data_IF_379837330313
#
_entry.id   IF_379837330313
#
_cell.length_a   1.000
_cell.length_b   1.000
_cell.length_c   1.000
_cell.angle_alpha   90.00
_cell.angle_beta   90.00
_cell.angle_gamma   90.00
#
_symmetry.space_group_name_H-M   'P 1'
#
loop_
_entity.id
_entity.type
_entity.pdbx_description
1 polymer ?
#
# COMPACT_ATOMS: atom_id res chain seq x y z
N UNK A 1 -15.42 24.97 5.15
CA UNK A 1 -13.96 25.37 5.96
C UNK A 1 -13.37 26.66 5.58
N UNK A 2 -12.76 27.37 6.04
CA UNK A 2 -12.24 28.33 5.32
C UNK A 2 -10.83 27.46 5.29
N UNK A 3 -10.25 27.88 4.06
CA UNK A 3 -8.42 27.22 3.84
C UNK A 3 -6.97 27.62 5.30
N UNK A 4 -7.12 28.64 6.09
CA UNK A 4 -7.13 28.84 7.36
C UNK A 4 -6.76 27.82 8.05
N UNK A 5 -8.43 27.57 8.58
CA UNK A 5 -8.56 26.36 9.53
C UNK A 5 -8.54 25.19 8.98
N UNK A 6 -8.49 24.56 7.59
CA UNK A 6 -7.86 23.69 7.07
C UNK A 6 -6.78 23.60 7.43
N UNK A 7 -6.03 24.15 6.90
CA UNK A 7 -4.45 24.26 7.35
C UNK A 7 -3.72 24.16 8.63
N UNK A 8 -4.91 24.78 9.51
CA UNK A 8 -4.64 24.34 10.92
C UNK A 8 -4.63 23.41 11.76
N UNK A 9 -5.89 22.84 11.00
CA UNK A 9 -6.40 21.46 11.25
C UNK A 9 -5.51 20.11 10.54
N UNK A 10 -4.49 20.23 9.43
CA UNK A 10 -3.51 19.92 9.32
C UNK A 10 -2.63 19.18 9.59
N UNK A 11 -1.74 20.49 9.99
CA UNK A 11 -0.86 20.82 10.58
C UNK A 11 -0.74 20.35 11.95
N UNK A 12 -2.28 20.27 12.87
CA UNK A 12 -2.42 19.62 13.56
C UNK A 12 -2.08 18.03 13.55
N UNK A 13 -2.43 17.07 12.95
CA UNK A 13 -2.36 16.23 12.20
C UNK A 13 -0.79 15.62 12.06
N UNK A 14 0.04 16.58 11.84
CA UNK A 14 1.41 16.36 10.74
C UNK A 14 1.88 17.01 12.69
N UNK A 15 1.89 17.43 13.58
CA UNK A 15 2.38 17.93 14.85
C UNK A 15 1.96 16.37 15.63
N UNK A 16 0.78 15.79 15.79
CA UNK A 16 0.35 15.03 16.80
C UNK A 16 1.57 13.92 16.05
N UNK A 17 1.67 13.43 15.17
CA UNK A 17 1.85 12.49 14.21
C UNK A 17 3.59 12.20 14.37
N UNK A 18 3.84 13.21 14.17
CA UNK A 18 5.42 13.80 14.76
C UNK A 18 5.80 13.75 15.81
N UNK A 19 4.71 13.87 16.81
CA UNK A 19 4.69 13.74 18.72
C UNK A 19 4.88 11.95 18.61
N UNK A 20 3.86 11.33 18.29
CA UNK A 20 4.03 10.15 18.16
C UNK A 20 4.97 9.59 18.01
N UNK A 21 5.60 9.67 16.76
CA UNK A 21 6.59 8.52 16.23
C UNK A 21 8.02 9.14 16.97
N UNK A 22 8.52 10.85 16.90
CA UNK A 22 9.53 11.19 17.41
C UNK A 22 10.56 10.31 18.78
N UNK A 23 9.95 9.95 19.46
CA UNK A 23 10.77 9.45 20.73
C UNK A 23 11.31 8.19 20.26
N UNK A 24 10.43 7.74 19.04
CA UNK A 24 11.44 5.95 18.35
C UNK A 24 12.05 6.18 17.52
N UNK A 25 12.49 7.28 17.05
CA UNK A 25 13.32 7.97 16.04
C UNK A 25 14.63 7.01 15.58
N UNK A 26 15.34 6.56 16.76
CA UNK A 26 16.26 6.29 17.11
C UNK A 26 16.40 4.74 17.62
N UNK A 27 15.29 4.06 17.53
CA UNK A 27 15.02 2.73 17.96
C UNK A 27 16.09 2.20 17.15
N UNK A 28 17.18 1.00 17.69
CA UNK A 28 17.60 -0.02 16.65
C UNK A 28 16.84 -0.26 15.60
N UNK A 29 16.99 -1.12 14.94
CA UNK A 29 16.81 -2.27 14.03
C UNK A 29 16.48 -3.80 14.88
N UNK A 30 14.91 -3.89 13.97
CA UNK A 30 14.77 -5.52 14.38
C UNK A 30 14.03 -6.36 13.26
N UNK A 31 14.38 -7.30 13.43
CA UNK A 31 13.93 -8.72 12.36
C UNK A 31 14.42 -8.72 11.15
N UNK A 32 13.71 -8.34 10.02
CA UNK A 32 14.13 -8.76 8.84
C UNK A 32 15.18 -7.21 8.41
N UNK A 33 14.81 -6.40 8.92
CA UNK A 33 15.54 -4.60 8.76
C UNK A 33 17.02 -4.74 9.10
N UNK A 34 17.00 -6.13 10.56
CA UNK A 34 19.31 -6.30 10.42
C UNK A 34 19.78 -7.14 9.65
N UNK A 35 18.75 -7.76 8.62
CA UNK A 35 19.20 -8.18 7.38
C UNK A 35 19.33 -7.42 6.31
N UNK A 36 18.42 -7.06 5.85
CA UNK A 36 18.12 -5.79 4.76
C UNK A 36 19.34 -4.68 4.96
N UNK A 37 19.64 -3.92 6.16
CA UNK A 37 20.12 -2.95 6.36
C UNK A 37 22.03 -3.84 6.38
N UNK A 38 22.52 -4.77 5.41
CA UNK A 38 23.48 -5.18 5.53
C UNK A 38 23.59 -4.48 4.43
N UNK A 39 25.90 -4.01 4.59
CA UNK A 39 25.56 -2.65 3.65
C UNK A 39 26.02 -3.64 2.21
N UNK A 40 26.49 -4.67 1.88
CA UNK A 40 26.67 -5.36 0.73
C UNK A 40 25.10 -5.31 -0.22
N UNK A 41 24.35 -5.76 0.50
CA UNK A 41 22.58 -5.62 -0.01
C UNK A 41 22.25 -4.25 -1.27
N UNK A 42 22.38 -3.47 0.31
CA UNK A 42 22.29 -2.23 -0.49
C UNK A 42 22.88 -1.61 -1.59
N UNK A 43 24.07 -1.68 -1.41
CA UNK A 43 25.17 -1.36 -2.41
C UNK A 43 25.18 -1.84 -3.90
N UNK A 44 24.63 -3.66 -3.47
CA UNK A 44 24.13 -4.09 -4.97
C UNK A 44 22.83 -3.62 -5.23
N UNK A 45 21.89 -3.41 -4.77
CA UNK A 45 21.07 -2.45 -5.43
C UNK A 45 21.12 -1.15 -5.81
N UNK A 46 21.60 -0.46 -5.45
CA UNK A 46 22.54 0.51 -5.85
C UNK A 46 23.06 0.77 -7.36
N UNK A 47 24.12 -0.51 -7.30
CA UNK A 47 24.81 -0.54 -8.66
C UNK A 47 23.91 -0.81 -9.54
N UNK A 48 22.86 -1.85 -9.17
CA UNK A 48 21.88 -2.29 -10.00
C UNK A 48 21.39 -0.81 -10.61
N UNK A 49 20.85 -0.26 -10.22
CA UNK A 49 20.00 1.07 -10.41
C UNK A 49 18.33 0.55 -10.54
N UNK A 50 17.79 0.91 -11.84
CA UNK A 50 16.25 0.87 -12.24
C UNK A 50 16.39 -0.83 -12.45
N UNK A 51 15.30 -1.72 -11.62
CA UNK A 51 14.88 -3.16 -12.26
C UNK A 51 13.33 -3.08 -12.37
N UNK A 52 12.88 -3.86 -13.11
CA UNK A 52 11.51 -4.15 -13.28
C UNK A 52 11.28 -5.44 -11.95
N UNK A 53 11.97 -5.40 -10.95
CA UNK A 53 11.64 -6.14 -9.91
C UNK A 53 10.76 -6.19 -9.08
N UNK A 54 9.28 -6.57 -8.44
CA UNK A 54 8.85 -5.85 -7.32
C UNK A 54 9.59 -5.39 -6.27
N UNK A 55 9.17 -4.69 -5.83
CA UNK A 55 9.36 -3.68 -4.04
C UNK A 55 11.27 -2.83 -4.57
N UNK A 56 11.60 -2.98 -6.11
CA UNK A 56 12.70 -2.22 -6.59
C UNK A 56 12.48 -0.82 -6.24
N UNK A 57 11.54 0.11 -5.73
CA UNK A 57 11.93 1.80 -5.82
C UNK A 57 11.63 1.87 -4.30
N UNK A 58 11.15 1.10 -3.49
CA UNK A 58 11.52 1.27 -2.01
C UNK A 58 12.75 0.94 -1.33
N UNK A 59 13.26 -0.19 -2.25
CA UNK A 59 14.69 -0.59 -1.70
C UNK A 59 15.50 -0.09 -2.29
N UNK A 60 15.16 0.92 -3.90
CA UNK A 60 16.46 2.05 -3.88
C UNK A 60 16.51 3.31 -3.43
N UNK A 61 15.34 3.35 -2.79
CA UNK A 61 15.27 4.87 -1.78
C UNK A 61 15.46 4.39 -0.66
N UNK A 62 15.95 3.35 -0.14
CA UNK A 62 16.56 3.12 1.00
C UNK A 62 18.10 3.04 0.97
N UNK A 63 18.58 2.42 -0.50
CA UNK A 63 19.98 2.10 -1.03
C UNK A 63 20.63 3.94 -0.87
N UNK A 64 19.83 5.01 -1.61
CA UNK A 64 19.67 6.37 -1.42
C UNK A 64 20.06 6.84 -0.34
N UNK A 65 19.63 6.69 0.51
CA UNK A 65 19.27 7.06 1.61
C UNK A 65 20.19 6.72 2.71
N UNK A 66 20.73 5.52 2.41
CA UNK A 66 22.14 5.10 3.03
C UNK A 66 23.21 5.42 2.91
N UNK A 67 23.39 5.93 1.55
CA UNK A 67 24.49 6.51 0.97
C UNK A 67 24.79 7.96 1.41
N UNK A 68 23.57 8.25 1.61
CA UNK A 68 23.72 9.97 1.68
C UNK A 68 23.75 11.02 3.30
N UNK A 69 23.53 9.77 3.92
CA UNK A 69 23.68 10.21 5.62
C UNK A 69 24.38 9.16 6.39
N UNK A 70 24.95 10.18 7.50
CA UNK A 70 25.87 9.27 8.60
C UNK A 70 25.23 8.52 9.32
N UNK A 71 24.08 9.38 10.12
CA UNK A 71 22.83 8.80 11.10
C UNK A 71 22.09 8.13 10.04
N UNK A 72 22.29 6.73 9.84
CA UNK A 72 21.60 5.78 8.43
C UNK A 72 19.88 5.70 8.97
N UNK A 73 19.81 4.70 9.98
CA UNK A 73 18.76 4.57 10.57
C UNK A 73 18.23 5.51 10.84
N UNK A 74 18.17 6.55 11.64
CA UNK A 74 18.06 7.70 11.97
C UNK A 74 16.99 8.46 10.74
N UNK A 75 18.05 8.59 9.19
CA UNK A 75 17.21 9.24 8.33
C UNK A 75 16.85 8.14 7.60
N UNK A 76 16.46 7.18 7.79
CA UNK A 76 15.53 5.95 7.46
C UNK A 76 14.31 5.63 7.84
N UNK A 77 14.29 6.43 9.29
CA UNK A 77 13.26 6.36 9.92
C UNK A 77 12.57 7.46 9.35
N UNK A 78 13.04 9.04 9.51
CA UNK A 78 12.26 10.58 9.11
C UNK A 78 12.33 10.16 7.95
N UNK A 79 12.89 9.61 7.41
CA UNK A 79 11.97 9.26 5.64
C UNK A 79 10.42 8.36 5.68
N UNK A 80 10.21 7.30 6.73
CA UNK A 80 9.13 6.29 6.87
C UNK A 80 8.30 7.46 7.89
N UNK A 81 8.48 7.77 8.51
CA UNK A 81 7.58 9.40 8.91
C UNK A 81 6.92 10.06 8.40
N UNK A 82 7.80 10.61 7.14
CA UNK A 82 7.39 11.69 6.23
C UNK A 82 6.84 11.01 5.50
N UNK A 83 7.10 9.93 4.59
CA UNK A 83 6.02 9.19 3.90
C UNK A 83 4.30 9.04 4.26
N UNK A 84 4.66 8.82 5.86
CA UNK A 84 3.47 8.35 6.60
C UNK A 84 2.38 9.16 6.46
N UNK A 85 3.10 10.47 6.56
CA UNK A 85 2.43 11.83 6.68
C UNK A 85 1.83 12.26 5.56
N UNK A 86 2.46 11.95 4.86
CA UNK A 86 1.93 12.36 3.09
C UNK A 86 1.03 11.77 2.74
N UNK A 87 0.86 10.39 3.19
CA UNK A 87 0.18 9.39 2.69
C UNK A 87 -1.66 9.43 3.57
N UNK A 88 -1.14 10.27 4.72
CA UNK A 88 -2.14 10.78 5.60
C UNK A 88 -3.14 11.83 5.03
N UNK A 89 -2.42 12.70 3.89
CA UNK A 89 -2.39 14.02 3.07
C UNK A 89 -2.99 13.66 2.17
N UNK A 90 -2.45 11.79 1.10
CA UNK A 90 -3.26 12.02 0.13
C UNK A 90 -4.51 10.99 0.45
N UNK A 91 -4.50 10.64 1.47
CA UNK A 91 -6.07 10.13 2.09
C UNK A 91 -7.04 11.13 2.19
N UNK A 92 -6.52 11.93 3.08
CA UNK A 92 -7.04 13.15 2.97
C UNK A 92 -8.01 13.63 1.68
N UNK A 93 -7.17 14.21 1.23
CA UNK A 93 -7.61 14.38 0.00
C UNK A 93 -8.76 13.73 -1.03
N UNK A 94 -8.35 12.20 -1.26
CA UNK A 94 -9.42 11.18 -1.54
C UNK A 94 -10.68 11.08 -1.00
N UNK A 95 -10.69 11.02 0.06
CA UNK A 95 -12.23 10.76 1.11
C UNK A 95 -12.90 12.13 0.66
N UNK A 96 -12.24 13.69 0.99
CA UNK A 96 -12.42 14.66 0.68
C UNK A 96 -13.31 14.75 -0.85
N UNK A 97 -12.48 14.26 -1.72
CA UNK A 97 -12.82 14.17 -3.07
C UNK A 97 -14.29 13.51 -3.30
N UNK A 98 -14.20 12.26 -2.62
CA UNK A 98 -15.32 11.59 -3.30
C UNK A 98 -16.67 11.82 -1.95
N UNK A 99 -15.98 12.29 -0.94
CA UNK A 99 -17.39 12.52 0.26
C UNK A 99 -18.36 14.28 -0.66
N UNK A 100 -17.42 14.97 -1.36
CA UNK A 100 -17.95 15.96 -2.10
C UNK A 100 -18.55 15.85 -2.70
N UNK A 101 -18.69 14.73 -3.82
CA UNK A 101 -18.96 14.19 -4.77
C UNK A 101 -20.07 12.97 -4.69
N UNK A 102 -20.26 12.15 -3.39
CA UNK A 102 -21.31 11.28 -3.22
C UNK A 102 -22.16 11.94 -2.20
N UNK A 103 -22.10 12.66 -1.37
CA UNK A 103 -22.81 13.60 -0.27
C UNK A 103 -22.19 14.56 -0.23
N UNK A 104 -22.21 15.83 -0.82
CA UNK A 104 -21.98 17.31 -0.45
C UNK A 104 -22.48 17.37 1.06
N UNK A 105 -21.46 18.04 1.99
CA UNK A 105 -21.97 18.27 2.87
C UNK A 105 -20.90 19.02 3.74
N UNK A 106 -20.96 20.36 4.44
CA UNK A 106 -20.27 21.37 4.93
C UNK A 106 -19.16 20.70 5.88
N UNK A 107 -19.28 19.76 6.26
CA UNK A 107 -17.88 18.98 7.20
C UNK A 107 -17.59 18.18 7.00
N UNK A 108 -17.75 17.76 5.20
CA UNK A 108 -16.75 16.64 4.73
C UNK A 108 -15.32 16.76 4.73
N UNK A 109 -15.03 18.50 4.96
CA UNK A 109 -13.71 18.33 5.30
C UNK A 109 -13.07 18.19 6.62
N UNK A 110 -13.52 18.66 7.48
CA UNK A 110 -13.49 17.97 8.90
C UNK A 110 -13.82 16.03 8.86
N UNK A 111 -14.30 15.88 8.65
CA UNK A 111 -14.51 13.94 8.49
C UNK A 111 -13.93 13.76 7.45
N UNK A 112 -12.86 13.87 6.67
CA UNK A 112 -11.37 13.76 5.73
C UNK A 112 -10.26 14.09 6.52
N UNK A 113 -10.45 15.38 7.58
CA UNK A 113 -9.03 15.39 8.55
C UNK A 113 -9.25 14.72 9.40
N UNK A 114 -10.46 13.87 9.73
CA UNK A 114 -10.28 12.92 11.39
C UNK A 114 -10.00 11.56 10.67
N UNK A 115 -10.50 11.04 9.75
CA UNK A 115 -10.06 10.16 8.70
C UNK A 115 -8.45 10.14 8.72
N UNK A 116 -7.86 11.09 8.16
CA UNK A 116 -6.25 11.23 8.22
C UNK A 116 -5.90 11.35 9.43
N UNK A 117 -6.38 11.90 10.73
CA UNK A 117 -5.79 11.94 11.96
C UNK A 117 -5.65 10.25 12.62
N UNK A 118 -7.15 9.43 12.57
CA UNK A 118 -7.03 8.23 13.24
C UNK A 118 -6.24 7.37 11.90
N UNK A 119 -6.14 7.43 10.84
CA UNK A 119 -4.84 7.06 10.20
C UNK A 119 -3.34 7.18 10.77
N UNK A 120 -2.90 8.31 10.88
CA UNK A 120 -1.57 8.78 11.27
C UNK A 120 -1.44 8.34 12.62
N UNK A 121 -2.74 7.86 13.79
CA UNK A 121 -2.26 7.65 15.04
C UNK A 121 -2.85 6.49 15.70
N UNK A 122 -3.44 5.72 14.02
CA UNK A 122 -3.58 4.25 14.17
C UNK A 122 -2.93 2.96 15.17
N UNK A 123 -3.09 2.30 16.18
CA UNK A 123 -1.80 1.33 16.71
C UNK A 123 -0.89 0.24 15.37
N UNK A 124 -1.65 -0.11 14.22
CA UNK A 124 -1.84 -0.90 13.64
C UNK A 124 -0.86 -0.07 12.16
N UNK A 125 -1.07 1.53 12.24
CA UNK A 125 0.05 2.03 11.36
C UNK A 125 1.49 1.88 11.90
N UNK A 126 1.93 1.76 12.95
CA UNK A 126 3.11 1.59 13.58
C UNK A 126 4.48 0.17 12.84
N UNK A 127 3.49 -0.87 12.32
CA UNK A 127 4.03 -2.21 11.80
C UNK A 127 4.66 -0.94 9.94
N UNK A 128 4.01 -0.43 9.49
CA UNK A 128 4.01 -0.11 8.82
C UNK A 128 5.07 1.49 8.56
N UNK A 129 5.06 2.79 10.07
CA UNK A 129 6.04 3.49 9.66
C UNK A 129 7.23 3.14 10.72
N UNK A 130 7.71 2.44 11.52
CA UNK A 130 8.31 1.78 12.25
C UNK A 130 9.30 0.93 11.79
N UNK A 131 8.67 -0.15 11.27
CA UNK A 131 9.47 -1.31 10.81
C UNK A 131 9.77 -1.14 9.16
N UNK A 132 11.39 -0.55 9.20
CA UNK A 132 11.94 0.13 8.10
C UNK A 132 11.89 -0.61 6.31
N UNK A 133 11.88 -1.89 6.95
CA UNK A 133 11.36 -2.85 5.40
C UNK A 133 10.29 -2.74 4.81
N UNK A 134 9.26 -2.76 6.00
CA UNK A 134 7.54 -2.11 5.55
C UNK A 134 7.49 -0.78 4.80
N UNK A 135 8.37 0.00 4.51
CA UNK A 135 8.22 1.16 3.85
C UNK A 135 7.92 0.91 2.60
N UNK A 136 7.85 -0.25 2.05
CA UNK A 136 7.41 -1.32 1.08
C UNK A 136 5.98 -0.82 0.96
N UNK A 137 4.78 -0.84 1.62
CA UNK A 137 3.89 -0.89 2.35
C UNK A 137 3.45 0.29 1.82
N UNK A 138 4.02 1.25 2.76
CA UNK A 138 3.73 2.92 3.12
C UNK A 138 3.60 3.02 1.57
N UNK A 139 4.45 3.02 0.78
CA UNK A 139 4.86 4.02 -0.41
C UNK A 139 3.80 3.66 -1.25
N UNK A 140 3.71 1.76 -1.56
CA UNK A 140 2.84 1.37 -2.55
C UNK A 140 0.93 1.80 -1.79
N UNK A 141 1.00 1.85 -0.72
CA UNK A 141 -0.57 2.46 -0.37
C UNK A 141 -0.34 4.40 -0.56
N UNK A 142 1.00 5.16 -0.12
CA UNK A 142 0.91 6.45 -0.55
C UNK A 142 0.27 6.48 -2.57
N UNK A 143 1.38 5.68 -2.90
CA UNK A 143 1.04 6.11 -4.84
C UNK A 143 0.19 5.52 -5.21
N UNK A 144 -0.76 4.57 -4.50
CA UNK A 144 -1.85 4.13 -4.66
C UNK A 144 -2.90 5.21 -5.00
N UNK A 145 -2.84 5.93 -3.21
CA UNK A 145 -3.87 6.78 -3.32
C UNK A 145 -3.71 8.17 -4.26
N UNK A 146 -2.34 8.44 -4.60
CA UNK A 146 -1.76 9.36 -5.40
C UNK A 146 -2.13 8.62 -6.96
N UNK A 147 -2.56 7.22 -7.56
CA UNK A 147 -3.07 6.82 -8.39
C UNK A 147 -4.75 7.53 -8.33
N UNK A 148 -5.28 7.00 -7.30
CA UNK A 148 -7.27 6.97 -7.37
C UNK A 148 -7.66 8.32 -7.27
N UNK A 149 -6.97 9.20 -6.72
CA UNK A 149 -6.74 11.11 -7.13
C UNK A 149 -7.03 11.55 -8.10
N UNK A 150 -6.15 11.48 -9.09
CA UNK A 150 -6.31 11.90 -10.51
C UNK A 150 -7.31 11.06 -10.97
N UNK A 151 -7.09 9.75 -11.23
CA UNK A 151 -8.37 8.76 -11.79
C UNK A 151 -9.78 9.57 -11.43
N UNK A 152 -9.72 9.84 -10.48
CA UNK A 152 -11.60 10.56 -10.02
C UNK A 152 -11.42 11.77 -10.39
N UNK A 153 -10.46 12.80 -10.40
CA UNK A 153 -10.03 13.88 -11.43
C UNK A 153 -10.36 13.92 -13.13
N UNK A 154 -10.00 12.69 -13.30
CA UNK A 154 -10.05 12.71 -15.04
C UNK A 154 -11.20 11.64 -15.37
N UNK A 155 -12.42 11.29 -14.65
CA UNK A 155 -13.77 11.10 -14.53
C UNK A 155 -14.50 12.00 -14.44
N UNK A 156 -14.08 12.82 -14.02
CA UNK A 156 -14.67 14.33 -13.54
C UNK A 156 -15.11 15.66 -14.22
N UNK A 157 -13.75 15.85 -14.59
CA UNK A 157 -13.31 16.98 -15.59
C UNK A 157 -13.51 16.55 -17.36
N UNK A 158 -13.25 15.11 -17.32
CA UNK A 158 -12.81 14.52 -18.42
C UNK A 158 -11.35 15.00 -19.15
N UNK A 159 -10.60 15.04 -18.53
CA UNK A 159 -8.92 15.60 -19.06
C UNK A 159 -8.30 14.19 -18.86
N UNK A 160 -8.17 13.93 -20.56
CA UNK A 160 -7.23 12.46 -20.51
C UNK A 160 -5.81 12.27 -19.59
N UNK A 161 -4.91 13.86 -19.67
CA UNK A 161 -3.86 13.72 -18.98
C UNK A 161 -4.04 13.64 -17.59
N UNK A 162 -5.15 13.34 -16.65
CA UNK A 162 -4.99 13.17 -15.43
C UNK A 162 -5.07 11.58 -15.73
N UNK A 163 -5.58 10.53 -16.31
CA UNK A 163 -4.94 9.11 -16.43
C UNK A 163 -3.95 8.93 -16.92
N UNK A 164 -2.60 9.77 -17.45
CA UNK A 164 -1.60 9.39 -17.44
C UNK A 164 -1.12 9.71 -15.77
N UNK A 165 -0.89 10.60 -15.13
CA UNK A 165 -0.48 10.71 -13.80
C UNK A 165 -0.92 9.94 -13.17
N UNK A 166 -2.49 9.32 -13.43
CA UNK A 166 -2.90 8.15 -12.65
C UNK A 166 -2.00 7.07 -13.06
N UNK A 167 -1.85 5.89 -13.89
CA UNK A 167 -0.71 5.35 -14.70
C UNK A 167 0.58 5.31 -14.08
N UNK A 168 1.21 6.58 -14.01
CA UNK A 168 1.97 6.59 -13.19
C UNK A 168 2.28 6.12 -11.86
N UNK A 169 1.60 6.90 -11.28
CA UNK A 169 1.27 6.89 -9.92
C UNK A 169 0.68 4.98 -9.42
N UNK A 170 0.16 4.19 -10.43
CA UNK A 170 -0.25 2.79 -10.39
C UNK A 170 1.19 2.03 -10.94
N UNK A 171 2.02 2.35 -11.47
CA UNK A 171 3.34 2.05 -11.81
C UNK A 171 4.26 2.30 -11.00
N UNK A 172 4.30 3.24 -9.56
CA UNK A 172 5.10 3.45 -8.92
C UNK A 172 4.72 2.62 -7.64
N UNK A 173 3.43 2.55 -7.27
CA UNK A 173 2.39 1.83 -6.66
C UNK A 173 2.85 0.51 -6.60
N UNK A 174 2.41 -0.44 -7.83
CA UNK A 174 2.70 -1.70 -8.12
C UNK A 174 4.45 -2.11 -7.87
N UNK A 175 5.29 -1.37 -8.35
CA UNK A 175 6.65 -1.44 -8.34
C UNK A 175 7.01 -0.79 -6.62
N UNK A 176 6.33 -0.91 -5.80
CA UNK A 176 6.43 -0.23 -4.39
C UNK A 176 6.10 -1.62 -3.49
N UNK A 177 5.05 -2.30 -4.05
CA UNK A 177 4.66 -3.47 -3.47
C UNK A 177 3.76 -4.31 -4.33
N UNK A 178 3.66 -5.85 -4.83
CA UNK A 178 3.08 -6.25 -5.59
C UNK A 178 1.39 -6.47 -5.08
N UNK A 179 0.93 -6.23 -4.13
CA UNK A 179 -0.53 -6.25 -3.76
C UNK A 179 -1.29 -5.13 -4.08
N UNK A 180 -0.19 -4.13 -4.57
CA UNK A 180 -1.30 -2.92 -5.31
C UNK A 180 -1.32 -2.81 -6.52
N UNK A 181 -1.46 -4.86 -7.58
CA UNK A 181 -2.08 -4.80 -8.18
C UNK A 181 -3.14 -4.64 -8.79
N UNK A 182 -3.77 -4.54 -7.18
CA UNK A 182 -5.26 -4.66 -7.04
C UNK A 182 -5.29 -3.12 -7.45
N UNK A 183 -5.12 -2.46 -7.72
CA UNK A 183 -5.26 -0.83 -7.48
C UNK A 183 -6.50 -0.66 -9.24
N UNK A 184 -6.07 -0.86 -10.55
CA UNK A 184 -7.15 -0.98 -11.06
C UNK A 184 -8.86 -1.48 -10.44
N UNK A 185 -8.79 -2.75 -9.81
CA UNK A 185 -10.07 -2.96 -9.34
C UNK A 185 -10.69 -2.21 -8.32
N UNK A 186 -10.06 -1.51 -7.45
CA UNK A 186 -10.43 -0.13 -6.54
C UNK A 186 -11.15 1.08 -6.97
N UNK A 187 -9.91 1.59 -8.23
CA UNK A 187 -10.49 2.72 -9.26
C UNK A 187 -11.98 2.32 -9.54
N UNK A 188 -11.66 1.19 -10.19
CA UNK A 188 -13.60 0.54 -10.47
C UNK A 188 -14.42 0.64 -9.81
N UNK A 189 -14.12 0.23 -8.68
CA UNK A 189 -15.23 0.56 -7.18
C UNK A 189 -15.67 0.87 -6.53
N UNK A 190 -14.38 2.37 -6.74
CA UNK A 190 -14.78 3.59 -6.56
C UNK A 190 -15.63 4.76 -7.05
N UNK A 191 -15.86 4.21 -9.26
CA UNK A 191 -16.49 4.40 -9.85
C UNK A 191 -17.84 5.19 -9.28
N UNK A 192 -18.95 4.39 -8.62
CA UNK A 192 -20.17 4.23 -8.63
C UNK A 192 -20.11 5.46 -7.73
N UNK A 193 -19.59 5.30 -6.85
CA UNK A 193 -19.58 6.94 -5.57
C UNK A 193 -19.16 8.04 -6.17
N UNK A 194 -18.73 8.42 -7.31
CA UNK A 194 -18.40 9.79 -8.16
C UNK A 194 -19.05 9.81 -9.46
N UNK A 195 -19.61 9.06 -10.17
CA UNK A 195 -20.66 8.62 -11.39
C UNK A 195 -21.75 8.62 -11.02
N UNK A 196 -23.01 9.46 -11.31
CA UNK A 196 -24.41 9.13 -11.08
C UNK A 196 -24.47 8.04 -11.93
N UNK A 197 -25.49 6.82 -11.08
CA UNK A 197 -25.88 5.42 -11.64
C UNK A 197 -26.31 5.62 -12.79
N UNK A 198 -27.34 7.24 -13.32
CA UNK A 198 -27.96 7.03 -14.60
C UNK A 198 -27.04 7.31 -15.62
N UNK A 199 -25.41 7.49 -15.46
CA UNK A 199 -24.26 8.00 -16.40
C UNK A 199 -23.36 6.46 -16.44
N UNK A 200 -23.40 5.70 -15.33
CA UNK A 200 -22.79 5.01 -14.90
C UNK A 200 -22.09 4.18 -16.68
N UNK A 201 -23.83 3.34 -17.23
CA UNK A 201 -23.51 2.52 -18.21
C UNK A 201 -23.57 3.32 -19.58
N UNK A 202 -23.25 4.74 -19.68
CA UNK A 202 -23.60 5.51 -20.96
C UNK A 202 -22.25 5.59 -21.63
N UNK A 203 -22.34 5.17 -23.02
CA UNK A 203 -21.22 4.94 -23.81
C UNK A 203 -19.60 5.57 -23.32
N UNK A 204 -20.08 7.22 -23.30
CA UNK A 204 -19.17 7.94 -23.09
C UNK A 204 -18.57 7.77 -21.71
N UNK A 205 -19.12 7.12 -20.67
CA UNK A 205 -18.36 7.21 -19.23
C UNK A 205 -17.44 5.51 -19.35
N UNK A 206 -18.31 4.45 -20.07
CA UNK A 206 -17.49 3.37 -20.34
C UNK A 206 -16.07 3.61 -20.66
N UNK A 207 -15.97 4.65 -22.04
CA UNK A 207 -15.01 4.98 -22.73
C UNK A 207 -13.69 5.59 -21.81
N UNK A 208 -14.25 6.58 -21.13
CA UNK A 208 -13.23 7.62 -20.19
C UNK A 208 -12.83 6.25 -18.75
N UNK A 209 -13.66 5.73 -18.59
CA UNK A 209 -13.49 4.00 -17.65
C UNK A 209 -12.18 3.17 -18.28
N UNK A 210 -12.93 2.86 -19.67
CA UNK A 210 -11.70 1.72 -20.66
C UNK A 210 -10.62 2.13 -20.82
N UNK A 211 -10.22 3.72 -20.93
CA UNK A 211 -9.04 4.56 -21.16
C UNK A 211 -8.05 4.08 -20.13
N UNK A 212 -8.15 4.52 -18.90
CA UNK A 212 -7.07 4.11 -17.53
C UNK A 212 -7.09 2.78 -17.55
N UNK A 213 -8.11 2.28 -17.75
CA UNK A 213 -7.87 0.33 -17.78
C UNK A 213 -6.71 0.03 -18.62
N UNK A 214 -6.71 0.59 -19.81
CA UNK A 214 -6.30 0.03 -20.91
C UNK A 214 -4.64 0.66 -20.53
N UNK A 215 -4.44 1.36 -20.28
CA UNK A 215 -3.08 2.37 -19.59
C UNK A 215 -2.15 1.57 -18.55
N UNK A 216 -3.41 0.96 -17.72
CA UNK A 216 -3.02 0.13 -16.38
C UNK A 216 -2.41 -1.12 -16.94
N UNK A 217 -3.20 -1.40 -18.12
CA UNK A 217 -3.05 -3.05 -18.73
C UNK A 217 -1.11 -2.99 -18.95
N UNK A 218 -0.29 -2.71 -19.59
CA UNK A 218 1.04 -2.94 -19.81
C UNK A 218 1.52 -2.71 -17.78
N UNK A 219 1.19 -1.72 -17.11
CA UNK A 219 1.79 -2.27 -15.83
C UNK A 219 1.47 -3.81 -14.80
N UNK A 220 0.06 -4.03 -15.19
CA UNK A 220 -0.44 -4.90 -14.73
C UNK A 220 0.24 -6.12 -15.53
N UNK A 221 0.58 -6.13 -16.69
CA UNK A 221 1.67 -7.18 -17.57
C UNK A 221 3.00 -7.68 -16.96
N UNK A 222 3.50 -6.56 -16.96
CA UNK A 222 4.65 -6.47 -16.56
C UNK A 222 4.89 -7.35 -15.08
N UNK A 223 4.30 -6.78 -13.93
CA UNK A 223 4.47 -7.09 -12.92
C UNK A 223 3.59 -8.84 -12.99
N UNK A 224 3.20 -9.19 -13.59
CA UNK A 224 2.50 -10.66 -13.67
C UNK A 224 3.56 -11.16 -14.36
N UNK A 225 4.42 -10.96 -15.66
CA UNK A 225 5.29 -11.20 -16.41
C UNK A 225 6.57 -11.76 -15.40
N UNK A 226 7.10 -10.62 -14.46
CA UNK A 226 7.90 -10.98 -13.77
C UNK A 226 7.59 -11.86 -12.34
N UNK A 227 6.74 -11.85 -11.91
CA UNK A 227 6.06 -13.32 -11.33
C UNK A 227 5.95 -14.54 -11.90
N UNK A 228 5.56 -14.46 -13.27
CA UNK A 228 5.85 -15.75 -14.01
C UNK A 228 7.55 -15.97 -14.21
N UNK A 229 8.65 -15.22 -13.91
CA UNK A 229 9.95 -15.24 -14.08
C UNK A 229 10.34 -15.18 -15.22
N UNK A 230 9.38 -14.96 -15.85
CA UNK A 230 9.11 -14.64 -17.70
C UNK A 230 10.62 -12.95 -17.32
N UNK A 231 10.40 -12.21 -16.65
CA UNK A 231 11.53 -11.05 -16.68
C UNK A 231 12.79 -10.87 -15.89
N UNK A 232 13.43 -12.14 -15.59
CA UNK A 232 14.02 -12.92 -14.87
C UNK A 232 13.69 -14.04 -13.96
N UNK A 233 14.56 -14.32 -12.46
CA UNK A 233 14.29 -15.27 -11.26
C UNK A 233 12.52 -14.36 -10.32
N UNK A 234 11.95 -15.84 -10.14
CA UNK A 234 10.69 -14.45 -9.01
C UNK A 234 11.33 -14.54 -8.33
N UNK A 235 10.70 -13.46 -7.47
CA UNK A 235 11.19 -12.79 -5.80
C UNK A 235 11.23 -14.30 -4.79
N UNK A 236 10.22 -15.32 -4.77
CA UNK A 236 9.77 -16.30 -4.14
C UNK A 236 10.39 -17.24 -5.01
N UNK A 237 10.81 -17.88 -5.53
CA UNK A 237 12.04 -19.07 -5.71
C UNK A 237 11.56 -20.03 -5.15
N UNK A 238 11.93 -19.68 -3.92
CA UNK A 238 12.05 -21.12 -2.87
C UNK A 238 10.64 -21.32 -1.89
N UNK A 239 9.26 -20.65 -2.50
CA UNK A 239 8.10 -20.83 -2.00
C UNK A 239 7.57 -22.61 -2.06
N UNK A 240 8.11 -22.74 -3.47
CA UNK A 240 7.86 -24.32 -4.47
C UNK A 240 8.92 -25.00 -3.21
N UNK A 241 10.21 -24.77 -3.08
CA UNK A 241 10.87 -25.81 -2.35
C UNK A 241 10.58 -26.17 -1.07
N UNK A 242 10.01 -25.16 -0.39
CA UNK A 242 9.46 -24.88 0.94
C UNK A 242 8.40 -25.73 1.09
N UNK A 243 7.45 -25.43 -0.22
CA UNK A 243 6.10 -26.73 0.41
C UNK A 243 6.60 -28.27 -0.02
N UNK A 244 7.69 -28.47 -0.95
CA UNK A 244 7.90 -29.85 -1.53
C UNK A 244 8.52 -30.25 -0.07
N UNK A 245 9.31 -29.70 0.78
CA UNK A 245 10.19 -30.25 2.09
C UNK A 245 9.31 -30.26 3.03
N UNK A 246 8.16 -29.64 3.22
CA UNK A 246 7.16 -30.01 4.59
C UNK A 246 6.02 -31.46 4.18
N UNK A 247 6.29 -32.18 3.11
CA UNK A 247 4.82 -33.32 3.02
C UNK A 247 3.80 -32.61 3.31
N UNK A 248 3.19 -31.38 2.90
CA UNK A 248 2.27 -31.09 3.41
C UNK A 248 1.06 -31.35 2.60
N UNK A 249 1.59 -31.90 1.15
CA UNK A 249 0.62 -32.45 0.19
C UNK A 249 0.18 -33.26 -0.73
N UNK A 250 -0.40 -33.84 0.14
CA UNK A 250 -0.89 -35.53 -0.44
C UNK A 250 -1.27 -35.21 -2.28
N UNK A 251 -2.01 -34.05 -2.34
CA UNK A 251 -2.32 -33.29 -3.74
C UNK A 251 -2.38 -31.82 -3.65
N UNK A 252 -1.50 -31.39 -4.66
CA UNK A 252 -1.36 -29.80 -4.58
C UNK A 252 -2.65 -28.94 -5.23
N UNK A 253 -3.80 -29.71 -5.50
CA UNK A 253 -5.27 -28.94 -5.66
C UNK A 253 -6.00 -28.64 -4.31
N UNK A 254 -5.86 -29.39 -3.51
CA UNK A 254 -6.47 -29.22 -2.02
C UNK A 254 -5.82 -28.24 -0.99
N UNK A 255 -4.06 -28.31 -1.58
CA UNK A 255 -3.06 -27.71 -0.82
C UNK A 255 -3.29 -25.54 -1.16
N UNK A 256 -3.71 -25.67 -2.55
CA UNK A 256 -4.29 -24.37 -2.64
C UNK A 256 -5.57 -23.77 -1.80
N UNK A 257 -6.72 -24.46 -1.68
CA UNK A 257 -7.96 -24.04 -0.81
C UNK A 257 -7.13 -24.02 0.49
N UNK A 258 -6.49 -24.68 1.01
CA UNK A 258 -5.87 -24.75 2.44
C UNK A 258 -5.86 -22.96 2.90
N UNK A 259 -4.40 -23.28 1.65
CA UNK A 259 -3.65 -21.40 1.74
C UNK A 259 -4.58 -20.60 1.86
N UNK A 260 -5.93 -20.82 1.05
CA UNK A 260 -6.69 -19.79 0.71
C UNK A 260 -7.52 -19.72 2.18
N UNK A 261 -8.26 -20.81 2.55
CA UNK A 261 -8.61 -20.66 4.07
C UNK A 261 -7.50 -20.04 4.84
N UNK A 262 -6.67 -20.44 5.25
CA UNK A 262 -5.55 -20.04 6.31
C UNK A 262 -5.27 -18.46 6.31
N UNK A 263 -4.99 -17.62 4.39
CA UNK A 263 -5.26 -16.54 4.52
C UNK A 263 -6.23 -15.54 4.80
N UNK A 264 -7.68 -16.55 4.30
CA UNK A 264 -8.77 -15.90 4.29
C UNK A 264 -8.97 -15.77 5.99
N UNK A 265 -8.49 -16.23 6.83
CA UNK A 265 -8.50 -16.34 8.47
C UNK A 265 -7.79 -15.50 8.55
N UNK A 266 -6.82 -15.33 8.49
CA UNK A 266 -5.77 -13.56 9.02
C UNK A 266 -6.15 -12.86 8.00
N UNK A 267 -6.99 -12.77 7.35
CA UNK A 267 -7.61 -11.38 6.82
C UNK A 267 -8.38 -10.95 7.42
N UNK A 268 -9.29 -11.66 7.86
CA UNK A 268 -10.65 -11.14 8.90
C UNK A 268 -9.73 -10.71 10.49
N UNK A 269 -8.78 -11.69 10.81
CA UNK A 269 -8.18 -11.09 11.91
C UNK A 269 -7.53 -9.52 11.98
N UNK A 270 -6.80 -9.39 10.84
CA UNK A 270 -6.18 -7.69 10.98
C UNK A 270 -7.27 -6.66 10.14
N UNK A 271 -8.40 -7.14 9.92
CA UNK A 271 -9.90 -6.24 9.95
C UNK A 271 -10.45 -6.11 11.36
N UNK A 272 -9.87 -7.25 11.97
CA UNK A 272 -10.90 -7.27 13.10
C UNK A 272 -9.77 -6.11 14.16
N UNK A 273 -9.03 -6.14 13.82
CA UNK A 273 -7.21 -5.65 14.70
C UNK A 273 -7.46 -4.54 13.99
N UNK A 274 -7.97 -3.67 12.82
CA UNK A 274 -7.90 -2.78 12.12
C UNK A 274 -8.97 -1.78 13.11
N UNK A 275 -10.50 -2.45 13.20
CA UNK A 275 -11.51 -2.27 14.20
C UNK A 275 -11.31 -1.91 15.27
N UNK A 276 -10.39 -2.97 16.45
CA UNK A 276 -10.48 -2.98 17.77
C UNK A 276 -8.62 -2.95 18.09
N UNK A 277 -8.09 -2.34 17.68
CA UNK A 277 -6.34 -2.50 18.01
C UNK A 277 -6.18 -2.72 19.64
N UNK A 278 -6.48 -3.50 19.35
CA UNK A 278 -5.76 -4.09 20.71
C UNK A 278 -4.10 -5.02 20.61
N UNK A 279 -3.04 -4.28 21.38
CA UNK A 279 -1.78 -4.44 21.38
C UNK A 279 -1.63 -5.89 21.91
N UNK A 280 -2.10 -6.63 22.25
CA UNK A 280 -1.74 -7.81 23.04
C UNK A 280 -2.25 -8.83 21.74
N UNK A 281 -2.97 -8.26 20.95
CA UNK A 281 -3.17 -9.49 19.18
C UNK A 281 -2.37 -9.05 18.37
N UNK A 282 -1.68 -7.96 18.48
CA UNK A 282 -0.56 -7.57 17.66
C UNK A 282 0.68 -8.03 17.59
N UNK A 283 1.16 -8.59 16.36
CA UNK A 283 2.38 -9.04 16.22
C UNK A 283 3.10 -8.60 14.64
N UNK A 284 4.32 -8.01 14.96
CA UNK A 284 4.82 -8.20 13.34
C UNK A 284 4.95 -9.35 12.69
N UNK A 285 5.22 -10.37 13.17
CA UNK A 285 4.91 -11.81 12.68
C UNK A 285 4.03 -12.58 12.95
N UNK A 286 2.42 -11.98 12.39
CA UNK A 286 1.58 -12.72 12.77
C UNK A 286 1.00 -14.36 12.10
N UNK A 287 1.49 -15.25 12.47
CA UNK A 287 1.41 -16.60 12.27
C UNK A 287 -0.06 -17.06 12.65
N UNK A 288 -0.53 -17.92 10.92
CA UNK A 288 -1.38 -18.54 12.12
C UNK A 288 -0.83 -20.15 11.67
N UNK A 289 -1.89 -21.27 12.34
CA UNK A 289 -1.34 -22.46 11.83
C UNK A 289 -2.18 -22.76 10.48
N UNK A 290 -1.21 -23.78 9.69
CA UNK A 290 -2.06 -23.75 8.59
C UNK A 290 -2.72 -25.05 8.14
N UNK A 291 -3.92 -24.53 7.73
CA UNK A 291 -4.95 -25.29 7.84
C UNK A 291 -4.75 -26.90 7.04
N UNK A 292 -5.29 -27.89 7.92
CA UNK A 292 -4.70 -29.41 7.44
C UNK A 292 -5.83 -30.25 6.75
N UNK A 293 -7.64 -29.13 6.82
CA UNK A 293 -8.44 -29.94 6.00
C UNK A 293 -9.51 -29.04 5.70
N UNK A 294 -10.34 -28.94 4.64
CA UNK A 294 -11.40 -28.00 4.86
C UNK A 294 -12.63 -28.09 5.10
N UNK A 295 -12.73 -29.15 6.43
CA UNK A 295 -13.71 -28.69 7.44
C UNK A 295 -12.86 -28.30 8.51
N UNK A 296 -11.95 -27.48 8.68
CA UNK A 296 -11.28 -27.26 10.20
C UNK A 296 -11.98 -26.09 10.92
N UNK A 297 -12.97 -25.98 11.91
CA UNK A 297 -13.85 -25.24 12.25
C UNK A 297 -12.57 -23.70 13.51
N UNK A 298 -11.65 -23.54 12.93
CA UNK A 298 -10.93 -22.12 13.20
C UNK A 298 -10.72 -21.47 11.88
N UNK A 299 -11.31 -21.63 10.71
CA UNK A 299 -10.97 -21.49 9.08
C UNK A 299 -12.28 -21.14 9.06
#
# INVERSE_FOLDING_TARGET
MTSRKRLTLYLAVVLFGTALYWPWLRNPVFFDDDIFFNRNYLNQIFIQGFSFTTRWLPYFITAWVDLLFDDKIFAQRILSLVLHLITAYALYALIKQISDRAAPHPNNDRSAIAAALLFVLHPLTVYAAGYLIQRTIVMATLFGLLCLNPYIDGLITRRKGYFVFSTLFYFLSAYSKEHALLMPAAALALTPLVVSREKLFRRETLLQIALPMALYAPVFMLVVMEKLGLLGRPYEALVDQLFDAQELAQDKNVLWLLSVMTQSALYFKYMLLAMIPNPDWMSVDMRAPFARRLTEPKY
#
